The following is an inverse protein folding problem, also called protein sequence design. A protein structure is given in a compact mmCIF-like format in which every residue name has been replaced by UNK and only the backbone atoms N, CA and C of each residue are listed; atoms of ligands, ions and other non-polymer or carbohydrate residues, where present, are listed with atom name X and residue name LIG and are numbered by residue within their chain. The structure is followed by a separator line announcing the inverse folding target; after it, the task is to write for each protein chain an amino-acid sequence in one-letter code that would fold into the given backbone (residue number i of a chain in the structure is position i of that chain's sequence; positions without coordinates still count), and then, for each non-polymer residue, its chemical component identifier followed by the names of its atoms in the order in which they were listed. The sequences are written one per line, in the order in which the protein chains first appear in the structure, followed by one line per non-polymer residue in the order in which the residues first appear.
data_IF_659510020950
#
_entry.id   IF_659510020950
#
_cell.length_a   1.000
_cell.length_b   1.000
_cell.length_c   1.000
_cell.angle_alpha   90.00
_cell.angle_beta   90.00
_cell.angle_gamma   90.00
#
_symmetry.space_group_name_H-M   'P 1'
#
loop_
_entity.id
_entity.type
_entity.pdbx_description
1 polymer ?
#
# COMPACT_ATOMS: atom_id res chain seq x y z
N UNK A 1 45.15 3.41 -16.13
CA UNK A 1 45.53 3.35 -14.93
C UNK A 1 45.27 1.88 -14.56
N UNK A 2 46.10 0.41 -15.29
CA UNK A 2 45.26 -0.91 -14.40
C UNK A 2 46.76 -0.95 -13.39
N UNK A 3 46.38 -1.91 -12.64
CA UNK A 3 47.49 -1.71 -11.25
C UNK A 3 47.00 -0.72 -10.45
N UNK A 4 47.12 -1.47 -8.93
CA UNK A 4 47.45 -2.29 -7.98
C UNK A 4 46.74 -2.26 -7.05
N UNK A 5 45.71 -3.48 -6.55
CA UNK A 5 45.50 -3.87 -5.18
C UNK A 5 45.06 -5.30 -5.70
N UNK A 6 46.55 -6.30 -5.91
CA UNK A 6 45.89 -7.74 -5.93
C UNK A 6 47.10 -8.27 -5.09
N UNK A 7 46.68 -8.07 -3.49
CA UNK A 7 47.30 -8.95 -2.80
C UNK A 7 47.19 -8.56 -1.16
N UNK A 8 45.81 -9.39 -0.84
CA UNK A 8 45.97 -9.57 0.97
C UNK A 8 45.04 -10.01 1.09
N UNK A 9 44.52 -11.22 1.03
CA UNK A 9 43.77 -11.78 1.90
C UNK A 9 42.87 -13.61 1.69
N UNK A 10 44.73 -14.02 1.89
CA UNK A 10 44.50 -15.39 2.06
C UNK A 10 44.90 -15.73 3.46
N UNK A 11 44.50 -16.37 3.87
CA UNK A 11 44.31 -17.40 5.66
C UNK A 11 43.44 -16.65 6.52
N UNK A 12 42.44 -16.70 6.15
CA UNK A 12 41.88 -17.23 8.20
C UNK A 12 40.39 -17.49 7.66
N UNK A 13 40.44 -18.47 6.07
CA UNK A 13 38.97 -19.62 6.74
C UNK A 13 38.86 -20.31 7.92
N UNK A 14 38.38 -19.85 9.04
CA UNK A 14 37.91 -21.24 10.08
C UNK A 14 36.84 -21.59 9.37
N UNK A 15 36.99 -22.38 9.55
CA UNK A 15 35.83 -23.55 8.92
C UNK A 15 34.92 -23.40 10.60
N UNK A 16 34.02 -22.29 10.66
CA UNK A 16 33.08 -22.97 11.18
C UNK A 16 32.81 -24.46 11.15
N UNK A 17 33.11 -25.41 11.86
CA UNK A 17 32.56 -26.69 11.64
C UNK A 17 31.04 -26.56 12.40
N UNK A 18 30.50 -26.93 12.01
CA UNK A 18 28.99 -27.21 11.91
C UNK A 18 28.86 -28.12 13.09
N UNK A 19 28.44 -27.44 14.55
CA UNK A 19 28.50 -28.51 15.60
C UNK A 19 27.90 -29.85 15.42
N UNK A 20 28.77 -30.70 15.55
CA UNK A 20 27.38 -32.17 15.99
C UNK A 20 26.03 -32.13 16.67
N UNK A 21 25.21 -32.33 16.24
CA UNK A 21 23.74 -31.95 16.67
C UNK A 21 24.06 -33.29 17.93
N UNK A 22 23.45 -32.56 19.44
CA UNK A 22 24.14 -32.96 20.41
C UNK A 22 22.94 -34.76 20.57
N UNK A 23 22.90 -35.44 21.41
CA UNK A 23 22.51 -36.66 21.12
C UNK A 23 21.08 -36.71 21.40
N UNK A 24 20.25 -35.89 22.37
CA UNK A 24 19.22 -35.44 22.09
C UNK A 24 18.42 -35.09 21.05
N UNK A 25 18.96 -34.37 20.31
CA UNK A 25 18.85 -33.76 18.93
C UNK A 25 18.81 -35.22 17.60
N UNK A 26 19.86 -35.46 17.81
CA UNK A 26 19.83 -36.75 16.90
C UNK A 26 18.84 -37.67 17.26
N UNK A 27 18.63 -38.55 18.55
CA UNK A 27 17.51 -38.70 18.56
C UNK A 27 15.93 -38.40 18.38
N UNK A 28 15.78 -37.55 18.36
CA UNK A 28 14.65 -36.58 17.99
C UNK A 28 14.97 -36.38 16.53
N UNK A 29 15.87 -36.32 15.78
CA UNK A 29 15.62 -36.30 14.06
C UNK A 29 15.44 -37.62 13.72
N UNK A 30 15.84 -38.79 14.34
CA UNK A 30 16.21 -39.91 13.81
C UNK A 30 14.29 -40.58 13.59
N UNK A 31 13.76 -39.98 15.07
CA UNK A 31 11.77 -40.06 15.37
C UNK A 31 11.02 -39.87 14.74
N UNK A 32 11.64 -38.42 14.47
CA UNK A 32 10.91 -36.72 13.40
C UNK A 32 10.58 -37.97 11.99
N UNK A 33 11.93 -38.15 11.33
CA UNK A 33 11.99 -38.86 10.07
C UNK A 33 11.14 -40.37 10.17
N UNK A 34 11.08 -40.79 10.99
CA UNK A 34 9.93 -41.78 10.82
C UNK A 34 8.45 -41.99 11.11
N UNK A 35 8.21 -41.08 11.94
CA UNK A 35 6.82 -40.28 12.15
C UNK A 35 6.26 -39.30 10.97
N UNK A 36 7.19 -38.60 10.37
CA UNK A 36 6.79 -37.89 9.36
C UNK A 36 7.44 -38.21 8.16
N UNK A 37 7.56 -38.79 7.24
CA UNK A 37 7.94 -39.50 6.06
C UNK A 37 7.80 -38.51 4.45
N UNK A 38 6.70 -37.72 4.80
CA UNK A 38 6.26 -36.54 3.86
C UNK A 38 6.90 -35.27 4.62
N UNK A 39 7.93 -34.97 5.42
CA UNK A 39 8.51 -34.00 6.47
C UNK A 39 9.68 -33.54 4.61
N UNK A 40 10.18 -34.06 3.92
CA UNK A 40 10.74 -34.05 2.94
C UNK A 40 10.42 -33.41 1.92
N UNK A 41 8.79 -33.69 1.38
CA UNK A 41 8.22 -33.47 0.62
C UNK A 41 7.29 -32.26 1.11
N UNK A 42 7.19 -31.99 2.11
CA UNK A 42 7.07 -30.12 2.73
C UNK A 42 8.07 -29.33 2.81
N UNK A 43 9.32 -29.81 3.25
CA UNK A 43 10.32 -29.13 3.19
C UNK A 43 10.60 -28.93 1.92
N UNK A 44 10.60 -29.79 0.72
CA UNK A 44 10.94 -29.57 -0.96
C UNK A 44 9.65 -28.56 -1.04
N UNK A 45 8.59 -28.69 -0.60
CA UNK A 45 7.88 -27.44 -1.40
C UNK A 45 7.72 -26.30 -0.14
N UNK A 46 8.63 -26.22 0.67
CA UNK A 46 8.98 -25.07 1.47
C UNK A 46 10.49 -24.77 0.40
N UNK A 47 11.40 -25.23 -0.28
CA UNK A 47 12.52 -25.33 -0.36
C UNK A 47 12.77 -24.87 -1.33
N UNK A 48 12.00 -25.36 -2.70
CA UNK A 48 11.71 -25.30 -4.30
C UNK A 48 10.85 -24.26 -5.00
N UNK A 49 10.43 -23.13 -3.53
CA UNK A 49 10.32 -22.08 -4.22
C UNK A 49 10.81 -20.94 -3.98
N UNK A 50 11.96 -20.98 -3.89
CA UNK A 50 13.23 -20.02 -4.33
C UNK A 50 13.45 -19.84 -5.72
N UNK A 51 12.94 -20.25 -6.73
CA UNK A 51 12.69 -20.03 -7.91
C UNK A 51 11.52 -19.66 -8.49
N UNK A 52 11.03 -18.41 -7.79
CA UNK A 52 10.12 -17.83 -8.53
C UNK A 52 9.45 -16.96 -9.74
N UNK A 53 10.16 -17.80 -10.48
CA UNK A 53 9.83 -18.29 -12.26
C UNK A 53 8.79 -18.97 -13.19
N UNK A 54 8.53 -19.46 -11.86
CA UNK A 54 7.04 -19.88 -12.69
C UNK A 54 5.55 -19.85 -12.48
N UNK A 55 5.87 -18.73 -12.09
CA UNK A 55 4.05 -17.81 -11.62
C UNK A 55 4.27 -16.35 -12.21
N UNK A 56 4.69 -16.00 -13.34
CA UNK A 56 5.08 -14.92 -13.99
C UNK A 56 6.47 -13.69 -13.14
N UNK A 57 6.85 -13.55 -14.06
CA UNK A 57 8.37 -12.27 -14.50
C UNK A 57 7.94 -11.67 -13.08
N UNK A 58 8.52 -12.18 -12.01
CA UNK A 58 8.75 -11.40 -10.87
C UNK A 58 10.07 -10.81 -11.23
N UNK A 59 10.81 -9.59 -11.85
CA UNK A 59 12.25 -9.84 -11.69
C UNK A 59 13.05 -9.05 -10.62
N UNK A 60 13.63 -10.69 -10.07
CA UNK A 60 14.89 -10.07 -8.76
C UNK A 60 14.68 -11.50 -8.01
N UNK A 61 15.36 -12.34 -7.61
CA UNK A 61 15.77 -12.74 -6.33
C UNK A 61 15.25 -12.39 -4.97
N UNK A 62 13.65 -11.98 -4.84
CA UNK A 62 13.26 -11.32 -3.43
C UNK A 62 13.18 -12.25 -2.51
N UNK A 63 14.41 -12.08 -1.19
CA UNK A 63 13.85 -12.78 -0.15
C UNK A 63 12.67 -12.09 0.61
N UNK A 64 11.97 -13.24 0.83
CA UNK A 64 10.59 -13.19 1.42
C UNK A 64 10.64 -11.49 2.23
N UNK A 65 9.77 -10.62 2.14
CA UNK A 65 9.60 -9.43 3.21
C UNK A 65 9.52 -9.92 4.57
N UNK A 66 8.96 -10.88 4.96
CA UNK A 66 8.28 -11.22 6.54
C UNK A 66 9.47 -11.64 7.16
N UNK A 67 10.65 -11.96 6.62
CA UNK A 67 12.01 -12.04 7.30
C UNK A 67 12.51 -10.83 8.30
N UNK A 68 11.77 -9.54 7.64
CA UNK A 68 12.47 -8.56 8.81
C UNK A 68 11.72 -8.28 10.16
N UNK A 69 12.62 -7.47 11.39
CA UNK A 69 12.17 -7.24 12.61
C UNK A 69 10.58 -6.02 12.33
N UNK A 70 10.97 -5.22 10.91
CA UNK A 70 9.76 -3.82 11.01
C UNK A 70 8.35 -5.23 10.33
N UNK A 71 8.71 -6.01 9.70
CA UNK A 71 7.37 -6.65 8.77
C UNK A 71 7.06 -7.90 9.57
N UNK A 72 7.96 -8.36 10.67
CA UNK A 72 6.98 -9.17 12.00
C UNK A 72 6.13 -8.07 12.93
N UNK A 73 7.02 -7.33 13.34
CA UNK A 73 5.41 -5.86 13.92
C UNK A 73 4.59 -5.37 12.78
N UNK A 74 4.57 -5.35 12.02
CA UNK A 74 3.50 -4.81 11.18
C UNK A 74 2.37 -6.16 11.18
N UNK A 75 2.91 -7.57 10.64
CA UNK A 75 1.90 -8.48 11.02
C UNK A 75 1.02 -8.29 12.11
N UNK A 76 1.82 -8.62 13.17
CA UNK A 76 1.39 -8.47 14.26
C UNK A 76 -0.11 -7.72 14.82
N UNK A 77 0.52 -6.58 14.71
CA UNK A 77 -0.63 -5.26 14.89
C UNK A 77 -1.87 -5.77 13.79
N UNK A 78 -1.42 -5.51 12.42
CA UNK A 78 -2.20 -6.25 11.09
C UNK A 78 -3.31 -7.66 12.10
N UNK A 79 -2.69 -8.32 12.30
CA UNK A 79 -3.45 -9.22 12.90
C UNK A 79 -4.23 -8.86 14.01
N UNK A 80 -3.91 -8.04 15.34
CA UNK A 80 -4.30 -7.31 16.00
C UNK A 80 -5.48 -6.91 15.70
N UNK A 81 -5.81 -6.18 15.01
CA UNK A 81 -6.50 -5.50 13.90
C UNK A 81 -8.02 -6.07 13.63
N UNK A 82 -7.49 -7.68 12.75
CA UNK A 82 -8.13 -8.43 12.49
C UNK A 82 -8.64 -9.07 13.14
N UNK A 83 -8.44 -9.65 13.96
CA UNK A 83 -8.81 -10.17 15.17
C UNK A 83 -9.99 -9.24 16.13
N UNK A 84 -9.93 -8.04 16.42
CA UNK A 84 -11.27 -7.13 16.50
C UNK A 84 -12.27 -7.18 15.88
N UNK A 85 -12.04 -7.01 14.43
CA UNK A 85 -12.75 -7.35 12.97
C UNK A 85 -13.57 -7.94 13.17
N UNK A 86 -12.84 -9.75 13.77
CA UNK A 86 -13.82 -10.86 13.69
C UNK A 86 -14.56 -10.90 14.52
N UNK A 87 -13.97 -10.56 16.08
CA UNK A 87 -14.80 -10.61 17.24
C UNK A 87 -16.11 -10.13 17.04
N UNK A 88 -15.87 -8.55 16.82
CA UNK A 88 -16.94 -7.57 16.66
C UNK A 88 -17.99 -8.11 15.35
N UNK A 89 -17.48 -8.75 14.59
CA UNK A 89 -18.20 -9.03 13.58
C UNK A 89 -18.99 -10.48 13.39
N UNK A 90 -18.53 -11.04 14.88
CA UNK A 90 -19.25 -12.59 14.94
C UNK A 90 -20.77 -12.07 15.58
N UNK A 91 -20.67 -10.69 16.73
CA UNK A 91 -21.62 -10.44 17.70
C UNK A 91 -22.39 -9.07 16.53
N UNK A 92 -21.99 -8.40 15.76
CA UNK A 92 -23.12 -7.42 15.13
C UNK A 92 -22.25 -7.50 13.70
N UNK A 93 -23.04 -6.93 12.84
CA UNK A 93 -22.88 -6.19 11.53
C UNK A 93 -21.72 -5.05 11.60
N UNK A 94 -20.64 -5.19 10.80
CA UNK A 94 -19.64 -4.13 11.22
C UNK A 94 -20.35 -2.75 10.03
N UNK A 95 -20.18 -1.64 10.55
CA UNK A 95 -20.86 -0.34 10.06
C UNK A 95 -19.72 0.25 9.48
N UNK A 96 -20.11 1.24 8.56
CA UNK A 96 -18.98 2.01 7.62
C UNK A 96 -18.64 3.31 8.73
N UNK A 97 -19.04 2.95 9.68
CA UNK A 97 -17.91 4.12 10.78
C UNK A 97 -17.37 3.42 11.67
N UNK A 98 -17.74 2.13 11.83
CA UNK A 98 -16.73 0.83 12.50
C UNK A 98 -15.37 0.85 11.42
N UNK A 99 -16.04 0.35 10.23
CA UNK A 99 -15.09 0.17 8.97
C UNK A 99 -13.90 1.30 8.84
N UNK A 100 -14.51 2.63 8.84
CA UNK A 100 -13.05 4.17 9.06
C UNK A 100 -11.95 3.89 10.10
N UNK A 101 -13.03 3.56 11.04
CA UNK A 101 -12.02 3.13 12.44
C UNK A 101 -11.16 1.67 12.33
N UNK A 102 -11.34 0.44 12.18
CA UNK A 102 -10.57 -0.15 11.40
C UNK A 102 -9.35 0.11 10.46
N UNK A 103 -9.81 1.00 9.39
CA UNK A 103 -9.26 1.57 8.50
C UNK A 103 -7.82 2.03 8.81
N UNK A 104 -8.57 3.37 9.56
CA UNK A 104 -7.60 4.14 10.46
C UNK A 104 -6.17 3.83 11.33
N UNK A 105 -6.69 2.05 12.31
CA UNK A 105 -5.97 1.11 12.96
C UNK A 105 -4.75 0.89 11.60
N UNK A 106 -5.21 0.64 10.09
CA UNK A 106 -4.49 -0.16 9.72
C UNK A 106 -3.48 1.02 9.05
N UNK A 107 -3.74 1.81 8.50
CA UNK A 107 -3.30 3.90 8.57
C UNK A 107 -1.96 3.53 9.27
N UNK A 108 -2.56 3.61 10.43
CA UNK A 108 -1.58 3.94 11.52
C UNK A 108 -0.40 2.88 11.58
N UNK A 109 -0.90 1.52 11.60
CA UNK A 109 0.40 0.50 11.60
C UNK A 109 1.14 1.28 10.33
N UNK A 110 1.19 1.11 9.10
CA UNK A 110 1.62 0.60 8.43
C UNK A 110 2.76 2.60 8.52
N UNK A 111 2.32 3.26 8.40
CA UNK A 111 2.99 4.53 8.71
C UNK A 111 3.67 4.30 10.15
N UNK A 112 3.46 4.06 10.78
CA UNK A 112 4.50 3.45 12.22
C UNK A 112 5.51 2.98 11.84
N UNK A 113 5.14 1.80 11.40
CA UNK A 113 6.56 0.85 10.39
C UNK A 113 7.05 1.56 9.15
N UNK A 114 6.48 2.53 8.59
CA UNK A 114 7.45 3.16 7.52
C UNK A 114 8.44 4.37 7.87
N UNK A 115 7.89 5.01 8.78
CA UNK A 115 8.55 5.79 9.80
C UNK A 115 9.90 5.11 10.57
N UNK A 116 9.61 3.93 10.72
CA UNK A 116 10.73 3.17 12.14
C UNK A 116 11.65 2.83 11.32
N UNK A 117 11.52 1.93 10.10
CA UNK A 117 12.46 1.64 8.75
C UNK A 117 13.31 2.85 8.18
N UNK A 118 12.65 3.80 7.75
CA UNK A 118 13.01 5.40 7.34
C UNK A 118 14.15 5.69 8.39
N UNK A 119 13.90 5.81 9.67
CA UNK A 119 14.63 6.38 11.08
C UNK A 119 16.05 5.16 11.07
N UNK A 120 15.71 4.20 10.64
CA UNK A 120 16.87 2.96 11.09
C UNK A 120 17.30 2.62 9.79
N UNK A 121 17.19 2.91 8.01
CA UNK A 121 17.62 2.68 6.95
C UNK A 121 19.19 3.25 6.81
N UNK A 122 20.03 2.42 7.41
CA UNK A 122 21.35 2.44 6.53
C UNK A 122 21.75 1.36 5.88
N UNK A 123 21.29 2.10 4.31
CA UNK A 123 21.44 1.29 2.95
C UNK A 123 21.28 -0.37 3.26
N UNK A 124 20.45 -0.85 3.14
CA UNK A 124 19.88 -1.97 2.97
C UNK A 124 18.46 -2.42 2.42
N UNK A 125 18.25 -3.78 2.12
CA UNK A 125 17.25 -4.91 1.76
C UNK A 125 15.72 -3.53 2.62
N UNK A 126 16.55 -3.01 3.56
CA UNK A 126 14.49 -2.51 4.18
C UNK A 126 14.16 -1.37 3.54
N UNK A 127 14.86 -0.65 3.09
CA UNK A 127 14.78 0.30 2.09
C UNK A 127 13.79 0.09 0.69
N UNK A 128 13.63 -0.91 0.60
CA UNK A 128 12.90 -1.57 -0.54
C UNK A 128 11.49 -1.96 0.02
N UNK A 129 11.36 -2.49 1.45
CA UNK A 129 9.97 -2.92 1.83
C UNK A 129 9.26 -1.35 2.66
N UNK A 130 10.18 -0.55 2.80
CA UNK A 130 10.04 1.02 3.06
C UNK A 130 9.23 0.92 2.09
N UNK A 131 9.70 1.29 0.64
CA UNK A 131 9.13 1.28 -0.79
C UNK A 131 7.90 0.91 -1.09
N UNK A 132 7.47 -0.26 -0.61
CA UNK A 132 6.13 -1.31 -0.13
C UNK A 132 5.60 -1.04 0.55
N UNK A 133 5.87 -0.33 1.69
CA UNK A 133 4.90 0.47 2.58
C UNK A 133 4.18 1.90 1.93
N UNK A 134 4.87 2.27 1.45
CA UNK A 134 4.44 3.86 0.66
C UNK A 134 3.14 3.43 -0.37
N UNK A 135 3.65 2.13 -1.56
CA UNK A 135 2.92 1.62 -2.11
C UNK A 135 1.98 1.58 -1.48
N UNK A 136 1.52 0.29 -0.50
CA UNK A 136 0.40 -0.34 0.47
C UNK A 136 -0.52 1.21 0.85
N UNK A 137 0.26 2.27 1.84
CA UNK A 137 -0.19 3.46 2.31
C UNK A 137 -1.34 3.47 1.40
N UNK A 138 -0.65 4.03 -0.46
CA UNK A 138 -1.34 4.84 -1.08
C UNK A 138 -2.68 3.99 -1.75
N UNK A 139 -2.80 2.65 -2.02
CA UNK A 139 -3.46 1.66 -2.40
C UNK A 139 -4.74 1.44 -1.35
N UNK A 140 -3.92 1.43 -0.16
CA UNK A 140 -5.22 1.52 1.16
C UNK A 140 -6.11 2.85 1.03
N UNK A 141 -5.30 4.16 0.67
CA UNK A 141 -6.32 5.43 0.80
C UNK A 141 -6.87 5.48 -0.16
N UNK A 142 -6.67 4.73 -1.59
CA UNK A 142 -7.39 5.15 -2.51
C UNK A 142 -8.82 3.79 -2.67
N UNK A 143 -8.37 3.02 -1.80
CA UNK A 143 -9.42 1.43 -1.47
C UNK A 143 -10.60 2.47 -0.77
N UNK A 144 -10.40 2.91 0.01
CA UNK A 144 -10.73 3.20 1.65
C UNK A 144 -12.00 5.02 0.66
N UNK A 145 -10.72 5.60 -0.25
CA UNK A 145 -12.04 6.42 -0.74
C UNK A 145 -13.26 6.02 -1.38
N UNK A 146 -12.86 5.32 -2.04
CA UNK A 146 -13.98 4.42 -3.37
C UNK A 146 -15.16 3.23 -2.43
N UNK A 147 -13.99 2.68 -1.77
CA UNK A 147 -15.38 1.31 -1.58
C UNK A 147 -15.86 1.77 0.30
N UNK A 148 -14.89 2.22 0.96
CA UNK A 148 -15.11 2.25 2.67
C UNK A 148 -16.10 3.65 3.02
N UNK A 149 -15.50 4.76 2.59
CA UNK A 149 -16.27 5.94 2.47
C UNK A 149 -17.86 5.81 2.62
N UNK A 150 -18.70 7.08 3.80
CA UNK A 150 -20.03 6.97 3.56
C UNK A 150 -20.53 7.24 1.57
N UNK A 151 -21.22 6.90 1.74
CA UNK A 151 -22.00 7.10 0.38
C UNK A 151 -23.13 8.72 -0.05
N UNK A 152 -22.96 9.42 1.32
CA UNK A 152 -23.63 10.88 1.29
C UNK A 152 -22.37 12.04 1.15
N UNK A 153 -20.99 11.05 0.74
CA UNK A 153 -19.45 12.40 0.71
C UNK A 153 -19.63 12.27 -0.92
N UNK A 154 -19.21 13.33 -0.94
CA UNK A 154 -18.67 13.53 -2.64
C UNK A 154 -16.95 12.45 -2.74
N UNK A 155 -17.32 11.80 -4.03
CA UNK A 155 -16.62 10.86 -4.18
C UNK A 155 -15.07 11.55 -4.80
N UNK A 156 -15.66 12.99 -5.07
CA UNK A 156 -14.26 13.71 -5.85
C UNK A 156 -13.55 14.36 -4.40
N UNK A 157 -14.11 14.99 -3.99
CA UNK A 157 -13.56 15.56 -2.73
C UNK A 157 -12.48 14.07 -1.81
N UNK A 158 -13.76 12.95 -2.01
CA UNK A 158 -12.32 12.19 -1.00
C UNK A 158 -11.04 11.14 -1.86
N UNK A 159 -11.61 11.89 -3.35
CA UNK A 159 -10.16 11.70 -4.17
C UNK A 159 -8.87 12.45 -3.95
N UNK A 160 -9.34 13.78 -4.39
CA UNK A 160 -8.33 14.60 -3.37
C UNK A 160 -7.98 15.03 -2.24
N UNK A 161 -8.99 14.68 -1.25
CA UNK A 161 -8.10 14.62 0.20
C UNK A 161 -7.46 13.22 0.25
N UNK A 162 -7.02 11.95 -0.36
CA UNK A 162 -6.18 10.89 -1.11
C UNK A 162 -4.98 11.00 -1.62
N UNK A 163 -5.19 12.35 -2.43
CA UNK A 163 -4.55 12.68 -3.03
C UNK A 163 -3.22 13.58 -2.40
N UNK A 164 -4.17 14.58 -1.66
CA UNK A 164 -3.09 15.34 -0.99
C UNK A 164 -2.62 14.63 0.60
N UNK A 165 -3.02 13.62 0.81
CA UNK A 165 -2.32 12.95 1.93
C UNK A 165 -1.10 12.16 1.49
N UNK A 166 -1.37 11.48 0.09
CA UNK A 166 -0.46 10.46 -0.72
C UNK A 166 0.81 11.89 -1.51
N UNK A 167 0.51 12.31 -2.17
CA UNK A 167 1.22 13.16 -2.82
C UNK A 167 1.58 14.24 -2.10
N UNK A 168 0.72 15.00 -1.12
CA UNK A 168 0.95 16.16 -0.48
C UNK A 168 1.47 16.50 0.31
N UNK A 169 2.52 17.34 -0.74
CA UNK A 169 3.84 17.97 0.57
C UNK A 169 3.70 19.71 0.65
N UNK A 170 2.92 20.02 0.97
CA UNK A 170 2.51 20.96 0.83
C UNK A 170 3.09 22.26 1.53
N UNK A 171 3.51 21.70 2.65
CA UNK A 171 4.68 22.31 3.88
C UNK A 171 6.09 22.58 3.08
N UNK A 172 6.09 21.12 3.01
CA UNK A 172 7.80 21.25 2.48
C UNK A 172 7.99 22.30 1.32
N UNK A 173 7.12 22.19 -0.05
CA UNK A 173 7.27 22.81 -0.96
C UNK A 173 7.20 24.28 -0.65
N UNK A 174 5.81 24.58 -0.04
CA UNK A 174 5.83 25.99 0.77
C UNK A 174 7.55 26.35 1.47
N UNK A 175 7.92 25.58 2.40
CA UNK A 175 9.11 26.52 3.09
C UNK A 175 9.97 26.65 2.31
N UNK A 176 10.41 25.06 1.36
CA UNK A 176 11.54 25.66 0.14
C UNK A 176 11.65 26.87 -0.94
N UNK A 177 10.33 27.20 -1.13
CA UNK A 177 10.02 28.60 -1.74
C UNK A 177 10.32 29.19 -1.27
N UNK A 178 9.53 29.39 0.03
CA UNK A 178 9.95 30.77 0.69
C UNK A 178 11.40 31.06 1.25
N UNK A 179 12.07 30.06 1.30
CA UNK A 179 13.78 29.77 1.51
C UNK A 179 14.31 29.95 0.29
N UNK A 180 14.35 30.00 -0.81
CA UNK A 180 14.46 30.46 -2.22
C UNK A 180 14.34 31.97 -2.65
N UNK A 181 12.91 32.71 -2.22
CA UNK A 181 12.87 33.50 -2.19
C UNK A 181 13.20 34.43 -1.39
N UNK A 182 13.69 33.92 -0.17
CA UNK A 182 14.28 34.85 0.75
C UNK A 182 16.26 34.87 -0.12
N UNK A 183 16.23 33.87 -0.38
CA UNK A 183 17.87 34.40 -1.56
C UNK A 183 17.73 35.08 -2.20
N UNK A 184 16.90 34.71 -3.11
CA UNK A 184 16.80 35.33 -4.45
C UNK A 184 15.88 36.28 -4.75
N UNK A 185 15.76 37.62 -5.80
CA UNK A 185 15.13 38.51 -5.49
C UNK A 185 13.94 38.74 -6.59
N UNK A 186 13.72 37.34 -7.76
CA UNK A 186 13.25 37.04 -8.73
C UNK A 186 13.31 35.51 -8.57
N UNK A 187 12.28 34.77 -7.63
CA UNK A 187 11.91 33.06 -7.24
C UNK A 187 10.93 32.94 -8.42
N UNK A 188 9.71 33.64 -9.08
CA UNK A 188 8.95 33.16 -10.05
C UNK A 188 9.90 33.10 -11.40
N UNK A 189 11.17 33.20 -11.91
CA UNK A 189 12.14 33.05 -12.92
C UNK A 189 12.79 31.43 -13.04
N UNK A 190 12.42 30.99 -11.82
CA UNK A 190 12.75 29.43 -11.89
C UNK A 190 11.46 28.65 -11.35
N UNK A 191 12.13 27.48 -12.85
CA UNK A 191 11.21 26.55 -13.06
C UNK A 191 10.23 25.69 -11.65
N UNK A 192 11.26 25.88 -10.52
CA UNK A 192 10.34 25.22 -8.98
C UNK A 192 9.70 26.21 -8.68
N UNK A 193 9.44 26.98 -9.07
CA UNK A 193 8.28 28.13 -8.58
C UNK A 193 7.02 27.31 -8.86
N UNK A 194 6.72 27.92 -10.49
CA UNK A 194 5.67 27.00 -10.94
C UNK A 194 5.32 25.56 -10.83
N UNK A 195 6.43 25.12 -10.61
CA UNK A 195 6.37 23.41 -10.50
C UNK A 195 6.08 23.25 -9.11
N UNK A 196 6.24 24.38 -8.05
CA UNK A 196 5.06 24.32 -7.08
C UNK A 196 3.79 24.64 -6.52
N UNK A 197 3.52 25.49 -7.58
CA UNK A 197 2.26 25.80 -7.79
C UNK A 197 1.32 25.35 -8.51
N UNK A 198 1.60 24.61 -9.78
CA UNK A 198 0.64 23.62 -9.99
C UNK A 198 0.93 22.10 -9.46
N UNK A 199 1.89 21.83 -8.72
CA UNK A 199 2.02 20.82 -7.52
C UNK A 199 0.84 20.86 -6.25
N UNK A 200 0.67 22.29 -5.80
CA UNK A 200 -0.23 22.33 -4.56
C UNK A 200 -1.77 22.27 -5.90
N UNK A 201 -1.65 22.86 -6.55
CA UNK A 201 -3.36 23.30 -7.17
C UNK A 201 -4.04 21.62 -7.36
N UNK A 202 -3.02 20.77 -7.88
CA UNK A 202 -3.18 19.29 -8.24
C UNK A 202 -3.28 18.29 -7.19
N UNK A 203 -3.02 18.98 -5.90
CA UNK A 203 -3.67 18.33 -4.96
C UNK A 203 -4.82 19.07 -3.95
N UNK A 204 -5.51 19.87 -4.40
CA UNK A 204 -6.86 20.73 -3.85
C UNK A 204 -6.13 21.67 -2.91
N UNK A 205 -4.75 22.03 -2.54
CA UNK A 205 -4.55 23.07 -1.75
C UNK A 205 -4.55 24.75 -2.25
N UNK A 206 -5.49 25.33 -2.45
CA UNK A 206 -5.31 26.58 -3.38
C UNK A 206 -4.80 27.56 -2.34
N UNK A 207 -5.09 27.15 -1.14
CA UNK A 207 -4.90 28.85 -0.32
C UNK A 207 -3.11 28.88 -0.28
N UNK A 208 -2.27 27.89 -0.06
CA UNK A 208 -0.70 27.57 -0.26
C UNK A 208 -0.32 27.48 -1.96
N UNK A 209 -1.14 27.18 -2.90
CA UNK A 209 -0.49 28.08 -4.05
C UNK A 209 -0.94 29.89 -4.07
N UNK A 210 -2.07 30.20 -3.62
CA UNK A 210 -2.19 31.59 -3.33
C UNK A 210 -0.97 32.19 -2.69
N UNK A 211 -0.33 31.50 -1.87
CA UNK A 211 0.30 32.08 -0.81
C UNK A 211 1.83 32.24 -1.58
N UNK A 212 2.09 30.92 -2.23
CA UNK A 212 3.29 30.45 -3.35
C UNK A 212 2.95 31.58 -4.27
N UNK A 213 2.14 31.98 -4.92
CA UNK A 213 2.33 33.36 -6.10
C UNK A 213 2.48 34.26 -5.45
N UNK A 214 2.20 34.86 -3.89
CA UNK A 214 2.11 36.11 -3.47
C UNK A 214 3.65 36.35 -3.30
N UNK A 215 4.59 35.35 -3.04
CA UNK A 215 5.92 35.69 -2.99
C UNK A 215 6.74 36.50 -4.22
N UNK A 216 5.94 36.29 -5.69
CA UNK A 216 6.69 36.72 -6.14
C UNK A 216 7.02 38.28 -6.46
N UNK A 217 8.31 38.21 -7.34
CA UNK A 217 8.93 40.05 -6.75
C UNK A 217 7.78 41.04 -6.81
N UNK A 218 7.01 40.68 -7.74
CA UNK A 218 6.03 42.24 -8.30
C UNK A 218 4.60 41.67 -7.98
N UNK A 219 4.74 40.57 -7.28
CA UNK A 219 2.72 40.34 -6.72
C UNK A 219 2.25 41.21 -6.09
N UNK A 220 2.32 42.18 -5.40
CA UNK A 220 1.43 43.46 -5.35
C UNK A 220 1.17 44.50 -5.92
N UNK A 221 1.84 44.53 -7.61
CA UNK A 221 1.85 45.50 -8.83
C UNK A 221 1.76 44.67 -9.55
N UNK A 222 1.41 43.67 -10.26
CA UNK A 222 0.64 42.54 -10.90
C UNK A 222 -0.61 42.26 -10.56
N UNK A 223 -1.43 42.71 -11.46
CA UNK A 223 -3.00 43.02 -11.20
C UNK A 223 -3.37 41.92 -11.96
N UNK A 224 -2.43 40.63 -12.48
CA UNK A 224 -3.04 39.14 -13.41
C UNK A 224 -2.81 38.37 -12.10
N UNK A 225 -1.23 38.53 -11.43
CA UNK A 225 -1.40 37.30 -10.27
C UNK A 225 -2.26 37.84 -9.00
N UNK A 226 -2.72 39.33 -8.80
CA UNK A 226 -3.51 39.48 -7.87
C UNK A 226 -5.04 38.92 -8.29
N UNK A 227 -5.06 38.85 -9.46
CA UNK A 227 -6.45 38.29 -10.14
C UNK A 227 -6.38 36.55 -9.74
N UNK A 228 -5.61 35.81 -9.87
CA UNK A 228 -5.39 34.91 -10.13
C UNK A 228 -5.31 34.10 -8.47
N UNK A 229 -4.54 35.27 -7.52
CA UNK A 229 -4.82 34.63 -6.49
C UNK A 229 -6.07 34.54 -5.51
N UNK A 230 -6.77 35.61 -5.88
CA UNK A 230 -8.09 36.14 -5.35
C UNK A 230 -9.02 34.60 -6.36
N UNK A 231 -8.66 34.23 -7.24
CA UNK A 231 -9.62 32.91 -7.86
C UNK A 231 -9.63 32.13 -7.28
N UNK A 232 -8.14 31.75 -6.75
CA UNK A 232 -7.81 30.34 -6.25
C UNK A 232 -8.40 30.39 -4.57
N UNK A 233 -8.55 31.49 -4.00
CA UNK A 233 -9.36 31.81 -2.96
C UNK A 233 -11.00 31.37 -3.05
N UNK A 234 -11.23 31.87 -4.39
CA UNK A 234 -12.99 30.42 -4.07
C UNK A 234 -12.86 28.96 -4.38
N UNK A 235 -11.90 28.44 -4.34
CA UNK A 235 -12.00 26.98 -4.39
C UNK A 235 -11.60 26.38 -2.87
N UNK A 236 -12.83 25.72 -2.81
CA UNK A 236 -12.70 24.67 -1.62
C UNK A 236 -12.87 23.42 -2.01
N UNK A 237 -12.67 22.09 -2.10
CA UNK A 237 -13.11 21.10 -2.91
C UNK A 237 -13.69 20.25 -1.35
N UNK A 238 -13.50 20.82 -0.14
CA UNK A 238 -13.99 20.56 0.97
C UNK A 238 -15.73 20.86 0.84
N UNK A 239 -16.30 21.98 0.24
CA UNK A 239 -17.30 22.41 -0.02
C UNK A 239 -18.46 21.22 -0.59
N UNK A 240 -18.18 20.34 -1.66
CA UNK A 240 -18.57 19.15 -2.06
C UNK A 240 -19.17 18.47 -1.16
N UNK A 241 -18.56 18.25 -0.33
CA UNK A 241 -19.08 17.22 0.77
C UNK A 241 -20.56 18.35 1.42
N UNK A 242 -20.39 19.03 1.19
CA UNK A 242 -21.85 20.07 2.10
C UNK A 242 -22.73 20.44 0.65
N UNK A 243 -22.20 20.57 -0.22
CA UNK A 243 -23.13 20.79 -1.47
C UNK A 243 -23.15 19.67 -2.47
N UNK A 244 -23.54 18.77 -2.41
CA UNK A 244 -23.60 17.80 -3.60
C UNK A 244 -23.83 18.60 -5.13
N UNK A 245 -24.39 19.53 -5.11
CA UNK A 245 -24.47 20.19 -6.35
C UNK A 245 -23.50 20.78 -6.88
N UNK A 246 -22.22 20.85 -5.84
CA UNK A 246 -21.33 21.43 -6.85
C UNK A 246 -21.38 23.34 -6.70
N UNK A 247 -22.05 24.12 -6.54
CA UNK A 247 -22.72 25.14 -7.18
C UNK A 247 -21.53 26.03 -6.66
N UNK A 248 -21.09 26.22 -5.59
CA UNK A 248 -20.13 27.19 -5.67
C UNK A 248 -18.83 26.51 -5.72
N UNK A 249 -18.37 25.70 -6.08
CA UNK A 249 -17.24 25.19 -7.07
C UNK A 249 -17.41 25.58 -8.88
N UNK A 250 -18.27 25.27 -9.35
CA UNK A 250 -18.69 25.79 -10.46
C UNK A 250 -18.95 26.97 -10.67
N UNK A 251 -19.69 27.96 -9.55
CA UNK A 251 -18.74 29.55 -9.62
C UNK A 251 -17.92 29.82 -9.64
N UNK A 252 -16.93 29.23 -8.58
CA UNK A 252 -15.31 29.30 -8.95
C UNK A 252 -14.78 29.21 -10.54
N UNK A 253 -15.21 28.19 -11.57
CA UNK A 253 -15.02 28.03 -12.18
C UNK A 253 -15.50 28.86 -13.01
N UNK A 254 -16.76 29.18 -13.29
CA UNK A 254 -17.58 30.40 -14.30
C UNK A 254 -16.44 31.67 -13.52
N UNK A 255 -16.00 31.93 -12.90
CA UNK A 255 -14.93 33.23 -12.74
C UNK A 255 -13.63 33.24 -13.23
N UNK A 256 -12.84 31.98 -13.23
CA UNK A 256 -12.28 31.67 -13.76
C UNK A 256 -11.89 31.90 -15.36
N UNK A 257 -13.27 30.95 -16.05
CA UNK A 257 -13.68 31.44 -17.43
C UNK A 257 -13.74 32.79 -18.06
N UNK A 258 -14.40 33.55 -17.13
CA UNK A 258 -14.59 34.73 -17.36
C UNK A 258 -13.16 35.73 -17.19
N UNK A 259 -12.41 35.50 -16.63
CA UNK A 259 -11.04 36.12 -16.60
C UNK A 259 -10.03 35.79 -17.17
N UNK A 260 -10.13 33.97 -18.13
CA UNK A 260 -9.00 33.31 -18.47
C UNK A 260 -8.96 34.64 -19.81
N UNK A 261 -9.05 35.20 -20.68
CA UNK A 261 -8.30 35.83 -21.33
C UNK A 261 -7.29 37.07 -21.19
N UNK A 262 -7.78 37.56 -19.87
CA UNK A 262 -6.90 38.68 -19.09
C UNK A 262 -5.16 37.91 -18.93
N UNK A 263 -5.57 36.76 -18.90
CA UNK A 263 -3.75 35.95 -18.77
C UNK A 263 -3.37 35.48 -20.10
N UNK A 264 -3.89 35.72 -21.56
CA UNK A 264 -3.88 34.96 -22.35
C UNK A 264 -2.04 35.18 -23.18
N UNK A 265 -1.41 36.67 -22.50
CA UNK A 265 0.20 36.74 -23.03
C UNK A 265 0.92 36.26 -21.65
N UNK A 266 0.28 35.76 -20.98
CA UNK A 266 1.14 35.09 -19.88
C UNK A 266 0.98 33.55 -19.47
N UNK A 267 2.26 32.93 -20.19
CA UNK A 267 1.80 31.79 -20.42
C UNK A 267 1.47 30.79 -18.74
N UNK A 268 2.70 30.56 -17.58
CA UNK A 268 2.21 30.79 -16.45
C UNK A 268 0.63 30.60 -16.07
N UNK A 269 0.44 31.76 -16.04
CA UNK A 269 -1.08 32.08 -15.49
C UNK A 269 -2.25 31.35 -16.43
N UNK A 270 -2.14 31.31 -18.16
CA UNK A 270 -3.29 30.51 -18.63
C UNK A 270 -3.58 29.21 -18.20
N UNK A 271 -2.07 28.80 -17.98
CA UNK A 271 -1.57 27.15 -17.63
C UNK A 271 -2.35 26.80 -17.02
N UNK A 272 -2.64 27.63 -15.72
CA UNK A 272 -3.30 27.64 -14.09
C UNK A 272 -4.95 27.66 -14.30
N UNK A 273 -5.06 28.67 -15.14
CA UNK A 273 -6.23 28.87 -15.26
C UNK A 273 -6.94 27.74 -16.68
N UNK A 274 -6.48 27.29 -17.55
CA UNK A 274 -7.09 25.86 -17.96
C UNK A 274 -7.04 25.26 -16.90
N UNK A 275 -6.28 24.89 -16.49
CA UNK A 275 -5.86 23.59 -15.51
C UNK A 275 -7.61 23.57 -14.35
N UNK A 276 -7.76 24.63 -13.89
CA UNK A 276 -8.49 25.26 -12.78
C UNK A 276 -10.19 24.86 -14.09
N UNK A 277 -10.15 24.86 -15.37
CA UNK A 277 -11.11 24.97 -16.28
C UNK A 277 -11.30 23.20 -16.60
N UNK A 278 -10.37 22.09 -16.24
CA UNK A 278 -10.83 21.04 -16.67
C UNK A 278 -10.14 20.84 -17.66
N UNK A 279 -9.20 21.75 -18.65
CA UNK A 279 -8.85 21.42 -19.29
C UNK A 279 -7.22 19.94 -20.01
N UNK A 280 -8.30 19.25 -20.58
CA UNK A 280 -7.32 17.96 -20.84
C UNK A 280 -6.55 18.03 -21.18
N UNK A 281 -5.87 19.07 -22.26
CA UNK A 281 -4.33 19.30 -23.20
C UNK A 281 -3.44 19.92 -22.61
N UNK A 282 -3.90 20.71 -21.03
CA UNK A 282 -2.69 21.20 -20.16
C UNK A 282 -3.12 19.82 -19.21
N UNK A 283 -3.73 18.89 -18.66
CA UNK A 283 -2.89 17.75 -18.17
C UNK A 283 -2.23 17.26 -18.42
N UNK A 284 -2.51 16.48 -19.79
CA UNK A 284 -1.25 16.02 -20.99
C UNK A 284 0.07 16.64 -20.54
N UNK A 285 0.48 18.21 -20.86
CA UNK A 285 1.14 19.22 -20.58
C UNK A 285 1.79 19.06 -19.34
N UNK A 286 1.01 18.85 -18.35
CA UNK A 286 1.61 18.67 -16.90
C UNK A 286 2.16 17.40 -16.69
N UNK A 287 1.34 16.30 -17.28
CA UNK A 287 2.02 14.91 -16.65
C UNK A 287 3.86 15.22 -17.59
N UNK A 288 3.92 15.51 -18.83
CA UNK A 288 5.13 15.57 -19.49
C UNK A 288 5.77 16.71 -18.81
N UNK A 289 5.81 17.48 -18.34
CA UNK A 289 6.54 18.85 -17.44
C UNK A 289 6.78 18.66 -16.15
N UNK A 290 5.74 17.84 -15.16
CA UNK A 290 6.33 17.57 -14.09
C UNK A 290 6.33 15.96 -13.76
N UNK A 291 6.79 15.18 -14.83
CA UNK A 291 6.96 13.59 -15.03
C UNK A 291 6.13 12.94 -14.06
N UNK A 292 5.23 13.12 -13.67
CA UNK A 292 4.07 12.39 -12.80
C UNK A 292 3.31 11.29 -13.50
N UNK A 293 3.14 10.39 -12.94
CA UNK A 293 2.29 9.50 -13.61
C UNK A 293 0.53 10.06 -13.74
N UNK A 294 0.13 9.41 -14.40
CA UNK A 294 -1.53 9.96 -14.94
C UNK A 294 -2.35 9.59 -13.64
N UNK A 295 -2.07 8.51 -12.40
CA UNK A 295 -3.19 8.21 -11.55
C UNK A 295 -3.02 9.81 -10.82
N UNK A 296 -1.74 10.53 -10.42
CA UNK A 296 -1.25 11.23 -9.54
C UNK A 296 -2.15 12.75 -10.22
N UNK A 297 -2.47 12.80 -11.34
CA UNK A 297 -3.20 13.64 -11.68
C UNK A 297 -4.57 13.31 -12.01
N UNK A 298 -4.81 12.07 -11.83
CA UNK A 298 -6.46 12.13 -12.30
C UNK A 298 -7.44 12.89 -10.78
N UNK A 299 -6.76 12.79 -9.33
CA UNK A 299 -8.01 13.29 -8.46
C UNK A 299 -8.53 15.06 -8.94
N UNK A 300 -6.93 15.74 -9.23
CA UNK A 300 -7.60 16.71 -10.25
C UNK A 300 -8.40 17.15 -11.54
N UNK A 301 -7.59 15.73 -12.23
CA UNK A 301 -8.51 16.38 -13.51
C UNK A 301 -9.97 15.98 -13.01
N UNK A 302 -10.40 14.77 -12.62
CA UNK A 302 -12.03 14.40 -12.11
C UNK A 302 -12.53 15.92 -10.83
N UNK A 303 -11.66 16.63 -10.52
CA UNK A 303 -12.55 17.79 -9.34
C UNK A 303 -12.16 19.10 -10.25
N UNK A 304 -11.55 19.22 -11.70
CA UNK A 304 -11.90 20.49 -12.63
C UNK A 304 -12.42 19.74 -13.71
N UNK A 305 -12.85 18.54 -14.18
CA UNK A 305 -13.78 18.47 -14.78
C UNK A 305 -15.03 17.86 -14.92
N UNK A 306 -15.46 17.40 -13.44
CA UNK A 306 -16.98 16.94 -13.18
C UNK A 306 -16.66 16.81 -11.95
N UNK A 307 -16.76 17.82 -10.68
CA UNK A 307 -16.30 18.39 -9.59
C UNK A 307 -17.89 17.71 -8.84
N UNK A 308 -19.22 17.27 -9.45
CA UNK A 308 -20.22 16.51 -9.53
C UNK A 308 -20.09 15.04 -9.76
N UNK A 309 -19.18 14.31 -9.87
CA UNK A 309 -18.96 13.05 -10.40
C UNK A 309 -19.65 12.13 -9.14
N UNK A 310 -19.89 10.87 -9.24
CA UNK A 310 -20.17 9.83 -8.97
C UNK A 310 -18.99 9.04 -9.14
N UNK A 311 -19.70 7.83 -7.94
CA UNK A 311 -18.57 6.70 -8.50
C UNK A 311 -18.97 5.79 -9.62
N UNK A 312 -20.09 6.13 -10.81
CA UNK A 312 -20.06 5.79 -11.69
C UNK A 312 -19.39 6.01 -12.70
N UNK A 313 -19.32 7.54 -12.58
CA UNK A 313 -18.19 8.68 -13.84
C UNK A 313 -16.68 8.16 -13.94
N UNK A 314 -16.52 7.45 -12.58
CA UNK A 314 -14.98 7.39 -12.27
C UNK A 314 -14.38 6.71 -13.79
N UNK A 315 -14.67 5.77 -13.93
CA UNK A 315 -14.11 4.79 -15.28
C UNK A 315 -13.97 5.84 -16.30
N UNK A 316 -15.09 6.25 -16.83
CA UNK A 316 -14.72 7.30 -18.13
C UNK A 316 -14.20 8.23 -17.99
N UNK A 317 -14.14 9.32 -16.82
CA UNK A 317 -13.08 10.59 -16.31
C UNK A 317 -11.46 9.88 -16.59
N UNK A 318 -11.63 8.39 -15.83
CA UNK A 318 -9.71 7.60 -15.66
C UNK A 318 -10.21 7.65 -17.26
N UNK A 319 -10.68 6.84 -17.87
CA UNK A 319 -10.18 6.46 -19.56
C UNK A 319 -10.04 7.90 -20.10
N UNK A 320 -10.86 8.76 -20.44
CA UNK A 320 -10.47 9.94 -20.79
C UNK A 320 -8.99 10.41 -20.35
N UNK A 321 -8.45 10.63 -19.10
CA UNK A 321 -7.93 10.67 -18.74
C UNK A 321 -6.22 10.15 -19.45
N UNK A 322 -6.29 8.85 -19.00
CA UNK A 322 -5.39 7.83 -19.41
C UNK A 322 -4.90 7.78 -20.89
N UNK A 323 -6.28 7.81 -21.98
CA UNK A 323 -6.11 7.91 -23.16
C UNK A 323 -5.17 9.22 -23.90
N UNK A 324 -5.44 10.77 -23.20
CA UNK A 324 -4.84 11.67 -23.42
C UNK A 324 -3.72 11.56 -23.05
N UNK A 325 -2.67 11.34 -22.12
CA UNK A 325 -1.82 11.32 -21.60
C UNK A 325 -0.98 10.34 -22.21
N UNK A 326 -1.80 9.48 -22.69
CA UNK A 326 -0.94 8.33 -23.81
C UNK A 326 0.12 6.94 -22.63
N UNK A 327 0.36 6.00 -23.72
CA UNK A 327 0.50 4.19 -23.32
C UNK A 327 2.34 4.97 -23.12
N UNK A 328 3.33 5.76 -23.87
CA UNK A 328 4.50 6.06 -23.91
C UNK A 328 5.06 6.69 -23.08
N UNK A 329 4.08 7.48 -21.83
CA UNK A 329 4.71 8.26 -20.66
C UNK A 329 5.00 7.54 -19.50
N UNK A 330 3.66 6.07 -20.09
CA UNK A 330 4.03 5.32 -18.25
C UNK A 330 5.20 4.61 -18.01
N UNK A 331 6.16 5.32 -17.01
CA UNK A 331 7.68 4.76 -16.33
C UNK A 331 7.09 3.81 -14.81
N UNK A 332 7.65 3.03 -15.35
CA UNK A 332 8.13 1.63 -14.28
C UNK A 332 7.17 1.34 -13.32
N UNK A 333 5.51 1.37 -12.90
CA UNK A 333 4.55 0.35 -12.10
C UNK A 333 3.45 0.03 -12.96
N UNK A 334 3.93 -0.96 -13.57
CA UNK A 334 2.67 -2.00 -14.61
C UNK A 334 1.37 -2.51 -13.33
N UNK A 335 2.27 -2.84 -12.11
CA UNK A 335 1.01 -3.14 -11.41
C UNK A 335 -0.20 -2.01 -10.89
N UNK A 336 0.51 -0.83 -10.08
CA UNK A 336 0.00 0.04 -9.85
C UNK A 336 -1.13 0.31 -10.86
N UNK A 337 -0.76 0.64 -12.20
CA UNK A 337 -1.83 1.20 -13.30
C UNK A 337 -3.04 0.26 -13.56
N UNK A 338 -2.59 -1.31 -13.55
CA UNK A 338 -3.35 -2.00 -13.55
C UNK A 338 -4.75 -2.06 -12.41
N UNK A 339 -4.37 -1.79 -11.30
CA UNK A 339 -4.80 -1.82 -9.88
C UNK A 339 -5.72 -0.72 -9.80
N UNK A 340 -5.37 0.30 -10.18
CA UNK A 340 -6.08 1.81 -10.23
C UNK A 340 -7.10 1.77 -11.21
N UNK A 341 -6.30 0.93 -12.46
CA UNK A 341 -7.63 1.11 -13.63
C UNK A 341 -8.98 0.06 -13.40
N UNK A 342 -8.49 -1.09 -12.67
CA UNK A 342 -9.55 -1.92 -12.30
C UNK A 342 -10.62 -1.34 -11.03
N UNK A 343 -10.21 -0.50 -10.11
CA UNK A 343 -10.58 0.02 -8.86
C UNK A 343 -12.04 1.31 -10.14
N UNK A 344 -11.31 1.65 -10.25
CA UNK A 344 -11.83 3.15 -11.31
C UNK A 344 -12.96 2.01 -12.03
N UNK A 345 -12.94 1.18 -12.31
CA UNK A 345 -13.72 0.48 -13.21
C UNK A 345 -15.02 -0.18 -12.45
N UNK A 346 -14.69 -0.01 -11.05
CA UNK A 346 -15.59 -0.57 -10.07
C UNK A 346 -15.10 -2.31 -10.02
N UNK A 347 -14.07 -2.74 -10.49
CA UNK A 347 -13.61 -4.08 -10.70
C UNK A 347 -13.14 -4.18 -9.32
N UNK A 348 -13.67 -4.41 -8.01
CA UNK A 348 -12.70 -4.36 -7.09
C UNK A 348 -11.89 -5.84 -6.81
N UNK A 349 -12.85 -6.73 -7.63
CA UNK A 349 -12.34 -8.64 -7.35
C UNK A 349 -11.14 -8.59 -8.69
N UNK A 350 -10.86 -7.98 -9.62
CA UNK A 350 -9.54 -7.85 -10.18
C UNK A 350 -8.55 -6.56 -9.44
N UNK A 351 -9.08 -6.04 -8.91
CA UNK A 351 -7.98 -5.23 -8.20
C UNK A 351 -7.03 -5.68 -7.18
N UNK A 352 -7.80 -6.31 -6.25
CA UNK A 352 -7.50 -7.23 -5.22
C UNK A 352 -6.49 -8.39 -5.57
N UNK A 353 -7.25 -8.70 -6.46
CA UNK A 353 -6.86 -10.17 -6.99
C UNK A 353 -4.79 -9.55 -7.58
N UNK A 354 -5.50 -8.67 -8.60
CA UNK A 354 -3.57 -8.02 -9.45
C UNK A 354 -2.95 -7.68 -8.02
N UNK A 355 -3.64 -7.17 -6.87
CA UNK A 355 -2.64 -7.25 -5.43
C UNK A 355 -1.98 -8.17 -5.11
N UNK A 356 -2.97 -9.39 -5.18
CA UNK A 356 -2.55 -10.55 -4.17
C UNK A 356 -1.24 -10.81 -5.12
N UNK A 357 -0.89 -10.75 -6.63
CA UNK A 357 -0.30 -11.04 -7.36
C UNK A 357 1.22 -10.33 -7.20
N UNK A 358 1.50 -9.52 -6.06
CA UNK A 358 2.66 -9.22 -5.30
C UNK A 358 2.87 -9.63 -4.16
N UNK A 359 4.02 -10.25 -3.77
CA UNK A 359 3.72 -10.95 -2.60
C UNK A 359 4.24 -10.28 -1.75
N UNK A 360 4.87 -9.22 -1.60
CA UNK A 360 5.26 -8.13 -0.87
C UNK A 360 4.09 -6.91 -0.16
N UNK A 361 2.77 -7.06 -0.85
CA UNK A 361 1.58 -6.45 -0.42
C UNK A 361 0.26 -7.68 -0.60
N UNK A 362 0.75 -8.99 -0.26
CA UNK A 362 -0.09 -9.91 0.22
C UNK A 362 -1.18 -9.70 0.70
N UNK A 363 -0.07 -9.38 2.12
CA UNK A 363 -1.25 -9.32 3.75
C UNK A 363 -2.07 -7.85 3.15
N UNK A 364 -1.58 -7.00 2.35
CA UNK A 364 -2.71 -5.58 1.86
C UNK A 364 -3.75 -6.38 1.25
N UNK A 365 -4.12 -7.61 0.63
CA UNK A 365 -5.34 -7.91 0.18
C UNK A 365 -5.86 -8.88 1.21
N UNK A 366 -4.86 -9.61 1.96
CA UNK A 366 -5.87 -10.35 2.90
C UNK A 366 -6.95 -9.18 3.77
N UNK A 367 -6.37 -8.05 3.98
CA UNK A 367 -7.17 -7.25 5.14
C UNK A 367 -7.66 -6.30 4.45
N UNK A 368 -7.72 -6.05 3.12
CA UNK A 368 -8.76 -5.36 2.25
C UNK A 368 -10.16 -6.14 1.88
N UNK A 369 -9.81 -7.26 1.63
CA UNK A 369 -11.01 -8.51 1.09
C UNK A 369 -11.49 -8.25 2.31
N UNK A 370 -11.05 -8.94 4.02
CA UNK A 370 -11.66 -9.12 5.06
C UNK A 370 -12.58 -7.82 4.92
N UNK A 371 -11.88 -7.02 5.61
CA UNK A 371 -13.09 -5.20 5.83
C UNK A 371 -14.04 -5.54 4.42
N UNK A 372 -13.58 -5.28 3.47
CA UNK A 372 -14.65 -4.90 2.37
C UNK A 372 -15.58 -6.00 2.64
N UNK A 373 -15.80 -7.27 2.43
CA UNK A 373 -16.87 -7.90 3.01
C UNK A 373 -17.54 -8.03 3.99
N UNK A 374 -16.54 -7.62 5.34
CA UNK A 374 -17.59 -7.52 6.43
C UNK A 374 -18.39 -6.83 6.73
N UNK A 375 -17.81 -5.14 5.55
CA UNK A 375 -19.15 -4.19 5.66
C UNK A 375 -20.28 -4.36 4.63
N UNK A 376 -19.73 -5.01 3.57
CA UNK A 376 -20.78 -5.20 2.84
C UNK A 376 -21.06 -6.60 2.13
N UNK A 377 -21.40 -7.45 2.79
CA UNK A 377 -22.23 -8.98 3.06
C UNK A 377 -22.74 -9.37 1.17
N UNK A 378 -22.93 -8.54 0.88
CA UNK A 378 -23.95 -8.52 -0.34
C UNK A 378 -23.07 -8.96 -1.44
N UNK A 379 -21.66 -8.57 -1.52
CA UNK A 379 -20.63 -8.83 -2.31
C UNK A 379 -19.92 -10.26 -2.40
N UNK A 380 -20.83 -11.37 -1.45
CA UNK A 380 -20.04 -12.37 -1.06
C UNK A 380 -20.84 -13.21 -2.35
N UNK A 381 -20.05 -13.50 -3.20
CA UNK A 381 -20.54 -14.98 -4.22
C UNK A 381 -19.50 -15.97 -3.75
N UNK A 382 -19.90 -17.24 -4.22
CA UNK A 382 -19.63 -18.64 -4.18
C UNK A 382 -17.54 -18.59 -4.80
N UNK A 383 -17.49 -17.55 -6.09
CA UNK A 383 -16.55 -17.38 -6.88
C UNK A 383 -15.63 -16.06 -6.07
N UNK A 384 -16.18 -15.27 -5.04
CA UNK A 384 -15.06 -14.51 -4.05
C UNK A 384 -14.53 -15.20 -3.18
N UNK A 385 -15.90 -15.97 -3.05
CA UNK A 385 -14.76 -16.65 -1.22
C UNK A 385 -13.86 -17.46 -1.38
N UNK A 386 -14.06 -18.37 -2.86
CA UNK A 386 -12.57 -18.77 -3.75
C UNK A 386 -11.36 -18.38 -3.67
N UNK A 387 -11.95 -17.15 -4.12
CA UNK A 387 -10.63 -15.90 -4.74
C UNK A 387 -10.13 -15.85 -3.01
N UNK A 388 -11.02 -15.29 -2.25
CA UNK A 388 -10.49 -14.88 -0.83
C UNK A 388 -9.95 -15.57 -0.40
N UNK A 389 -10.37 -17.32 0.02
CA UNK A 389 -9.73 -18.19 0.68
C UNK A 389 -8.51 -18.61 0.43
N UNK A 390 -8.37 -18.54 -1.28
CA UNK A 390 -7.27 -18.59 -2.12
C UNK A 390 -5.96 -17.62 -1.44
N UNK A 391 -6.52 -16.31 -1.20
CA UNK A 391 -5.59 -15.04 -0.74
C UNK A 391 -5.28 -15.45 0.51
N UNK A 392 -5.93 -15.82 1.35
CA UNK A 392 -5.87 -16.27 3.14
C UNK A 392 -4.99 -17.62 2.98
N UNK A 393 -5.01 -18.38 2.41
CA UNK A 393 -3.94 -19.89 2.51
C UNK A 393 -2.79 -19.56 2.38
N UNK A 394 -2.89 -18.57 1.18
CA UNK A 394 -1.42 -18.33 0.32
C UNK A 394 -0.84 -16.99 1.42
N UNK A 395 -1.51 -16.30 1.70
CA UNK A 395 -0.81 -15.47 2.57
C UNK A 395 -0.27 -16.32 4.13
N UNK A 396 -0.75 -17.23 4.62
CA UNK A 396 -0.79 -18.27 5.81
C UNK A 396 0.30 -19.04 5.73
N UNK A 397 0.62 -19.98 4.09
CA UNK A 397 1.87 -20.57 3.90
C UNK A 397 2.63 -19.18 3.83
N UNK A 398 2.82 -18.06 3.62
CA UNK A 398 4.28 -17.26 3.60
C UNK A 398 4.13 -16.87 4.94
N UNK A 399 3.65 -16.78 5.50
CA UNK A 399 3.73 -15.95 7.27
C UNK A 399 4.73 -17.52 8.02
N UNK A 400 4.16 -18.81 7.48
CA UNK A 400 4.64 -19.82 7.87
C UNK A 400 6.16 -20.34 7.43
N UNK A 401 6.13 -20.56 5.77
CA UNK A 401 7.76 -19.80 5.11
C UNK A 401 8.32 -19.51 5.76
N UNK A 402 8.42 -18.60 6.47
CA UNK A 402 9.12 -17.05 6.83
C UNK A 402 9.34 -17.19 8.15
N UNK A 403 9.00 -17.90 8.83
CA UNK A 403 8.85 -17.87 10.46
C UNK A 403 9.08 -18.89 11.43
N UNK A 404 9.98 -18.78 12.68
CA UNK A 404 9.96 -20.29 13.52
C UNK A 404 9.73 -19.09 14.75
N UNK A 405 9.20 -18.06 14.80
CA UNK A 405 8.66 -16.97 15.59
C UNK A 405 7.48 -17.28 16.58
N UNK A 406 7.66 -17.83 17.62
CA UNK A 406 5.94 -18.26 18.35
C UNK A 406 5.10 -17.27 18.10
N UNK A 407 5.14 -16.13 17.80
CA UNK A 407 4.24 -14.91 18.00
C UNK A 407 3.61 -14.73 16.47
N UNK A 408 3.81 -15.04 15.51
CA UNK A 408 3.43 -14.93 14.41
C UNK A 408 3.40 -16.27 14.38
N UNK A 409 3.29 -17.97 14.37
CA UNK A 409 2.65 -18.92 13.86
C UNK A 409 1.33 -18.78 14.33
N UNK A 410 0.59 -18.44 15.64
CA UNK A 410 -0.93 -17.90 15.63
C UNK A 410 -1.44 -17.25 14.68
N UNK A 411 -0.87 -16.32 14.03
CA UNK A 411 -1.28 -15.22 12.98
C UNK A 411 -1.12 -16.38 11.82
N UNK A 412 -0.69 -16.71 11.86
CA UNK A 412 -0.96 -17.71 10.21
C UNK A 412 -1.83 -19.10 10.27
N UNK A 413 -2.22 -19.47 11.39
CA UNK A 413 -2.94 -20.32 12.40
C UNK A 413 -4.33 -19.15 11.55
N UNK A 414 -4.36 -18.32 12.30
CA UNK A 414 -5.65 -17.49 12.42
C UNK A 414 -6.65 -17.26 11.18
N UNK A 415 -5.47 -16.90 10.49
CA UNK A 415 -5.58 -16.32 9.12
C UNK A 415 -6.21 -17.76 8.00
N UNK A 416 -5.54 -19.16 8.52
CA UNK A 416 -5.58 -20.36 7.73
C UNK A 416 -7.10 -20.56 8.33
N UNK A 417 -7.40 -20.53 9.10
CA UNK A 417 -9.04 -20.64 10.35
C UNK A 417 -10.05 -19.92 9.70
N UNK A 418 -10.03 -19.29 9.13
CA UNK A 418 -11.07 -17.91 8.67
C UNK A 418 -11.48 -18.14 7.29
N UNK A 419 -10.60 -19.25 6.35
CA UNK A 419 -11.59 -19.81 5.25
C UNK A 419 -12.44 -20.72 5.49
N UNK A 420 -12.81 -21.59 4.77
CA UNK A 420 -14.06 -22.42 4.64
C UNK A 420 -13.55 -23.82 4.30
N UNK A 421 -12.71 -23.88 3.61
CA UNK A 421 -11.69 -25.41 3.57
C UNK A 421 -10.74 -25.60 3.57
N UNK A 422 -9.85 -26.57 3.68
CA UNK A 422 -8.26 -27.05 3.91
C UNK A 422 -7.91 -26.63 4.64
N UNK A 423 -8.15 -26.58 6.05
CA UNK A 423 -7.66 -25.40 7.06
C UNK A 423 -7.13 -26.70 8.22
N UNK A 424 -7.62 -27.85 8.44
CA UNK A 424 -6.79 -28.54 8.93
C UNK A 424 -6.02 -29.65 8.77
N UNK A 425 -6.36 -29.99 7.01
CA UNK A 425 -5.02 -30.66 6.11
C UNK A 425 -4.01 -29.68 6.08
N UNK A 426 -4.33 -28.21 5.82
CA UNK A 426 -3.90 -27.30 5.48
C UNK A 426 -2.46 -27.15 6.91
N UNK A 427 -3.07 -26.87 8.08
CA UNK A 427 -2.05 -26.50 9.35
C UNK A 427 -1.58 -27.25 10.07
N UNK A 428 -1.92 -28.61 9.78
CA UNK A 428 -1.51 -29.60 10.72
C UNK A 428 -0.18 -30.42 10.57
N UNK A 429 0.04 -30.13 9.00
CA UNK A 429 1.90 -30.88 8.32
C UNK A 429 2.21 -29.29 8.90
N UNK A 430 2.56 -28.14 8.85
CA UNK A 430 3.32 -26.67 9.23
C UNK A 430 4.12 -26.89 11.02
N UNK A 431 2.60 -26.85 11.25
CA UNK A 431 2.81 -27.37 12.47
C UNK A 431 3.82 -28.60 12.76
N UNK A 432 3.48 -29.48 12.79
CA UNK A 432 4.35 -31.34 12.64
C UNK A 432 5.76 -30.82 11.76
N UNK A 433 5.90 -29.82 11.22
CA UNK A 433 7.40 -29.68 10.42
C UNK A 433 7.81 -28.32 11.32
N UNK A 434 7.24 -27.59 11.50
CA UNK A 434 7.93 -26.35 12.77
C UNK A 434 8.37 -26.94 14.16
N UNK A 435 7.62 -28.26 14.59
CA UNK A 435 8.20 -28.64 15.92
C UNK A 435 9.35 -29.72 15.58
N UNK A 436 9.42 -30.52 14.39
CA UNK A 436 10.01 -31.71 14.18
C UNK A 436 11.53 -30.58 13.56
N UNK A 437 11.59 -29.26 13.39
CA UNK A 437 12.58 -28.46 13.26
C UNK A 437 13.25 -27.88 13.95
N UNK A 438 12.30 -27.06 14.46
CA UNK A 438 12.66 -26.21 15.58
C UNK A 438 12.45 -26.15 17.17
N UNK A 439 11.73 -26.93 17.42
CA UNK A 439 11.12 -27.55 18.66
C UNK A 439 12.48 -28.22 19.47
N UNK A 440 13.25 -29.04 19.05
CA UNK A 440 14.21 -29.49 20.06
C UNK A 440 15.61 -28.40 20.43
N UNK A 441 15.08 -27.13 19.79
CA UNK A 441 15.97 -25.62 20.29
C UNK A 441 15.57 -24.87 20.94
N UNK A 442 14.18 -25.12 21.31
CA UNK A 442 12.78 -24.07 21.36
C UNK A 442 11.52 -24.98 22.06
N UNK A 443 12.00 -24.94 23.70
CA UNK A 443 10.47 -25.44 24.14
C UNK A 443 9.70 -24.72 24.73
N UNK A 444 9.61 -23.43 24.45
CA UNK A 444 8.80 -22.28 24.97
C UNK A 444 7.88 -22.25 22.89
N UNK A 445 8.56 -22.48 22.06
CA UNK A 445 7.66 -22.47 20.59
C UNK A 445 6.84 -23.94 21.13
N UNK A 446 7.25 -25.34 20.95
CA UNK A 446 6.85 -26.28 21.47
C UNK A 446 5.15 -26.29 22.29
N UNK A 447 5.28 -25.37 23.34
CA UNK A 447 4.34 -25.21 24.38
C UNK A 447 3.13 -24.41 23.47
N UNK A 448 4.13 -23.59 22.62
CA UNK A 448 3.20 -22.51 22.15
C UNK A 448 2.41 -23.24 20.88
N UNK A 449 2.82 -24.28 20.37
CA UNK A 449 2.19 -25.37 18.80
C UNK A 449 1.39 -26.07 19.81
N UNK A 450 1.32 -26.73 20.79
CA UNK A 450 1.05 -27.85 22.29
C UNK A 450 -0.59 -26.82 22.10
N UNK A 451 -0.13 -25.54 22.46
CA UNK A 451 -1.45 -24.55 23.20
C UNK A 451 -2.43 -24.56 21.46
N UNK A 452 -1.91 -24.00 20.80
CA UNK A 452 -2.39 -23.57 19.63
C UNK A 452 -3.13 -24.99 18.82
N UNK A 453 -2.87 -25.79 19.16
CA UNK A 453 -3.37 -27.46 18.39
C UNK A 453 -4.31 -27.62 19.61
N UNK A 454 -4.68 -27.61 20.82
CA UNK A 454 -5.61 -27.47 21.76
C UNK A 454 -7.00 -26.58 21.50
N UNK A 455 -6.42 -25.16 21.34
CA UNK A 455 -7.34 -24.35 20.63
C UNK A 455 -7.99 -24.33 19.53
N UNK A 456 -7.24 -24.95 18.49
CA UNK A 456 -8.04 -25.20 17.24
C UNK A 456 -8.67 -26.51 16.71
N UNK A 457 -8.18 -27.41 18.08
CA UNK A 457 -8.75 -28.81 17.69
C UNK A 457 -7.95 -29.75 16.84
N UNK A 458 -6.51 -29.21 16.19
CA UNK A 458 -6.11 -30.13 15.59
C UNK A 458 -4.95 -31.29 16.73
N UNK A 459 -6.19 -32.58 16.33
CA UNK A 459 -5.79 -33.57 17.02
C UNK A 459 -4.17 -34.25 16.56
N UNK A 460 -4.19 -34.45 15.49
CA UNK A 460 -3.44 -34.89 14.34
C UNK A 460 -2.25 -34.35 15.21
N UNK A 461 -1.83 -33.55 14.93
CA UNK A 461 -0.64 -32.28 15.22
C UNK A 461 -0.47 -32.78 16.90
N UNK A 462 -1.37 -32.53 17.52
CA UNK A 462 -1.12 -32.31 18.61
C UNK A 462 -0.56 -33.80 19.43
N UNK A 463 -1.25 -34.76 19.26
CA UNK A 463 -0.91 -36.30 18.95
C UNK A 463 0.71 -36.58 18.30
N UNK A 464 0.95 -35.83 17.36
CA UNK A 464 2.35 -36.07 16.61
C UNK A 464 3.47 -35.98 16.77
N UNK A 465 3.30 -34.16 17.91
CA UNK A 465 4.29 -33.61 18.54
C UNK A 465 4.27 -34.02 20.03
N UNK A 466 3.06 -34.48 20.46
CA UNK A 466 3.53 -35.27 21.86
C UNK A 466 4.24 -36.58 21.66
N UNK A 467 3.64 -37.16 21.09
CA UNK A 467 4.43 -38.96 20.66
C UNK A 467 6.32 -38.41 20.43
N UNK A 468 6.33 -37.57 19.69
CA UNK A 468 7.83 -36.92 19.82
C UNK A 468 8.49 -36.48 20.36
N UNK A 469 7.85 -35.68 21.85
CA UNK A 469 8.06 -35.08 22.97
C UNK A 469 8.63 -36.03 23.85
N UNK A 470 7.58 -37.69 23.77
CA UNK A 470 7.71 -38.26 24.76
C UNK A 470 8.77 -39.22 24.90
N UNK A 471 9.45 -39.07 23.72
CA UNK A 471 10.87 -39.90 22.78
C UNK A 471 12.13 -39.42 23.58
N UNK A 472 12.31 -37.90 23.84
CA UNK A 472 13.31 -37.28 24.47
C UNK A 472 13.84 -37.93 25.98
#
# INVERSE_FOLDING_TARGET
MKSSVARRFNDTTSTITAAKPDFATQKWNAKVDSLWPWKEEILNEYREKVDASKFYPVSGPEQSPYGSNGATRLIIQMHSVFNKISEMAAENKITIEDAMTYAEMYRKAIRKTTEEICQQAHVSEEAFYADSLIVASTVWGLVESILIRPSNRSIVADLIEWANDTFGQANELLNEVEKQAAAAPRVEEKDFYWTSVISLILVGQFQSASKVLSLASDARHNMKLQRMMSLLQLFDYNDLHADPSGSKFIYAKKQVQKYKEAFADDEPLIFIANMLLGDISTFKKASESLSRQWFELLPAYILFSNPTATVDDLNDLTMELYNAIGINAQKSYNFLNKFIMSLMKMNWIEALHDLASVASLLWLSVHLFDLILKIDDSRLTEEIETIRDTVFITYAKEIFRTTTNSKLIPCAVTYAFATKEYKYDFVEPFLCLIAANDGPRNPDLIETLMKICQEYGLFQAFHEITLALSCM
#
